data_IF_621465540980
#
_entry.id   IF_621465540980
#
_cell.length_a   1.000
_cell.length_b   1.000
_cell.length_c   1.000
_cell.angle_alpha   90.00
_cell.angle_beta   90.00
_cell.angle_gamma   90.00
#
_symmetry.space_group_name_H-M   'P 1'
#
loop_
_entity.id
_entity.type
_entity.pdbx_description
1 polymer ?
#
# COMPACT_ATOMS: atom_id res chain seq x y z
N UNK A 1 -8.31 1.45 -5.48
CA UNK A 1 -7.00 1.06 -5.73
C UNK A 1 -7.42 0.25 -7.01
N UNK A 2 -6.46 1.19 -8.11
CA UNK A 2 -6.16 0.16 -9.10
C UNK A 2 -5.14 -0.48 -9.59
N UNK A 3 -4.83 -1.44 -10.23
CA UNK A 3 -3.59 -2.41 -10.98
C UNK A 3 -4.02 -2.94 -12.05
N UNK A 4 -3.77 -2.09 -13.48
CA UNK A 4 -4.08 -2.67 -14.79
C UNK A 4 -2.96 -4.08 -15.05
N UNK A 5 -3.29 -4.94 -15.84
CA UNK A 5 -2.08 -6.01 -16.29
C UNK A 5 -1.85 -5.38 -17.83
N UNK A 6 -0.64 -4.71 -17.62
CA UNK A 6 0.21 -4.64 -18.81
C UNK A 6 1.42 -6.06 -18.96
N UNK A 7 0.96 -6.60 -19.98
CA UNK A 7 1.67 -8.46 -19.82
C UNK A 7 3.26 -7.91 -20.03
N UNK A 8 3.40 -8.34 -18.53
CA UNK A 8 5.25 -7.70 -18.48
C UNK A 8 6.46 -8.54 -18.88
N UNK A 9 6.82 -7.94 -19.36
CA UNK A 9 8.40 -8.64 -19.85
C UNK A 9 8.89 -9.90 -19.08
N UNK A 10 9.26 -10.69 -19.69
CA UNK A 10 9.80 -12.21 -18.42
C UNK A 10 11.29 -11.82 -18.07
N UNK A 11 12.42 -11.05 -19.20
CA UNK A 11 13.26 -10.55 -18.33
C UNK A 11 13.79 -9.05 -17.45
N UNK A 12 12.85 -8.23 -17.94
CA UNK A 12 12.69 -7.09 -17.40
C UNK A 12 12.34 -7.56 -15.39
N UNK A 13 11.27 -8.27 -15.52
CA UNK A 13 11.03 -9.11 -13.98
C UNK A 13 12.38 -9.01 -12.81
N UNK A 14 13.54 -9.82 -13.40
CA UNK A 14 14.67 -9.96 -12.81
C UNK A 14 15.49 -8.68 -12.49
N UNK A 15 15.39 -8.10 -13.33
CA UNK A 15 15.88 -6.62 -13.77
C UNK A 15 15.99 -5.33 -12.76
N UNK A 16 14.50 -5.42 -12.65
CA UNK A 16 13.47 -4.39 -12.21
C UNK A 16 13.62 -4.68 -10.54
N UNK A 17 14.15 -5.68 -9.76
CA UNK A 17 13.87 -6.39 -8.71
C UNK A 17 15.40 -5.81 -8.46
N UNK A 18 16.22 -5.69 -9.28
CA UNK A 18 17.73 -5.73 -8.74
C UNK A 18 18.29 -4.45 -8.72
N UNK A 19 17.99 -3.80 -10.05
CA UNK A 19 18.44 -2.22 -10.24
C UNK A 19 17.43 -1.29 -10.31
N UNK A 20 16.31 -1.13 -10.59
CA UNK A 20 15.56 -0.46 -10.97
C UNK A 20 14.52 0.23 -9.82
N UNK A 21 14.65 -0.59 -8.69
CA UNK A 21 13.47 -0.61 -7.70
C UNK A 21 14.67 0.33 -6.94
N UNK A 22 16.17 -0.11 -6.91
CA UNK A 22 16.89 0.59 -5.64
C UNK A 22 16.97 1.76 -5.41
N UNK A 23 16.66 3.11 -6.38
CA UNK A 23 16.74 4.41 -5.97
C UNK A 23 15.15 4.83 -5.10
N UNK A 24 14.45 4.06 -5.33
CA UNK A 24 12.96 4.04 -4.18
C UNK A 24 13.41 3.97 -3.44
N UNK A 25 14.11 3.16 -2.58
CA UNK A 25 13.99 2.87 -1.15
C UNK A 25 14.71 3.90 -0.63
N UNK A 26 15.52 4.47 -0.52
CA UNK A 26 16.42 5.34 0.48
C UNK A 26 15.29 6.60 0.73
N UNK A 27 14.93 7.14 -0.38
CA UNK A 27 13.43 8.19 -0.33
C UNK A 27 12.18 7.37 0.68
N UNK A 28 11.72 6.26 -0.32
CA UNK A 28 10.81 5.55 0.74
C UNK A 28 10.93 5.38 2.41
N UNK A 29 11.95 5.25 2.93
CA UNK A 29 12.52 4.71 4.17
C UNK A 29 12.51 6.01 4.58
N UNK A 30 12.99 6.61 4.06
CA UNK A 30 12.83 8.22 4.63
C UNK A 30 11.54 8.57 5.02
N UNK A 31 10.81 8.36 3.87
CA UNK A 31 9.55 8.96 4.33
C UNK A 31 8.60 8.23 5.42
N UNK A 32 8.83 6.46 5.42
CA UNK A 32 8.14 5.68 6.24
C UNK A 32 8.93 6.20 7.44
N UNK A 33 10.23 6.89 7.78
CA UNK A 33 10.46 6.80 8.42
C UNK A 33 9.79 8.49 9.38
N UNK A 34 9.25 9.35 8.69
CA UNK A 34 8.65 10.49 8.45
C UNK A 34 7.18 10.13 9.23
N UNK A 35 6.43 9.42 8.15
CA UNK A 35 4.86 8.66 8.40
C UNK A 35 4.51 8.62 9.48
N UNK A 36 4.98 8.10 10.67
CA UNK A 36 4.05 7.56 12.36
C UNK A 36 4.50 8.78 12.53
N UNK A 37 5.57 9.60 12.70
CA UNK A 37 5.64 10.65 13.39
C UNK A 37 4.93 12.15 12.99
N UNK A 38 4.25 11.86 11.37
CA UNK A 38 3.16 13.07 11.51
C UNK A 38 2.26 12.36 11.60
N UNK A 39 1.94 11.37 11.72
CA UNK A 39 0.66 10.34 12.29
C UNK A 39 0.33 10.81 13.71
N UNK A 40 1.44 10.40 14.51
CA UNK A 40 1.20 10.77 15.77
C UNK A 40 0.80 12.43 15.94
N UNK A 41 1.66 13.45 15.10
CA UNK A 41 0.89 14.76 15.32
C UNK A 41 -0.07 15.01 14.42
N UNK A 42 -1.18 14.12 13.63
CA UNK A 42 -1.99 14.39 13.32
C UNK A 42 -2.95 13.48 14.78
N UNK A 43 -2.71 12.79 15.36
CA UNK A 43 -3.83 12.24 16.14
C UNK A 43 -3.67 13.38 17.34
N UNK A 44 -3.18 14.25 17.59
CA UNK A 44 -2.93 15.42 18.43
C UNK A 44 -3.98 16.06 18.16
N UNK A 45 -3.67 16.45 16.60
CA UNK A 45 -4.78 17.12 16.00
C UNK A 45 -6.01 16.90 15.75
N UNK A 46 -6.21 16.04 15.86
CA UNK A 46 -7.51 15.19 15.92
C UNK A 46 -8.17 15.60 17.26
N UNK A 47 -7.36 15.25 18.67
CA UNK A 47 -8.21 14.86 19.66
C UNK A 47 -8.82 16.60 20.09
N UNK A 48 -7.82 17.94 20.00
CA UNK A 48 -8.03 18.76 20.08
C UNK A 48 -8.95 19.67 19.11
N UNK A 49 -9.22 19.18 17.76
CA UNK A 49 -9.88 19.59 16.40
C UNK A 49 -11.00 18.94 16.05
N UNK A 50 -10.48 17.80 16.43
CA UNK A 50 -11.67 16.47 15.24
C UNK A 50 -11.81 16.60 14.26
N UNK A 51 -10.34 17.24 13.21
CA UNK A 51 -10.36 17.15 11.90
C UNK A 51 -8.99 17.00 11.62
N UNK A 52 -8.64 16.06 10.92
CA UNK A 52 -7.53 15.29 10.22
C UNK A 52 -6.77 17.01 9.50
N UNK A 53 -5.26 17.22 10.00
CA UNK A 53 -4.58 18.23 9.17
C UNK A 53 -4.14 18.03 7.60
N UNK A 54 -4.95 18.57 6.26
CA UNK A 54 -4.84 18.60 5.53
C UNK A 54 -3.39 17.77 4.76
N UNK A 55 -2.24 18.97 5.32
CA UNK A 55 -1.09 18.90 4.42
C UNK A 55 -0.36 17.52 4.79
N UNK A 56 -0.31 17.20 6.16
CA UNK A 56 -0.42 15.52 6.90
C UNK A 56 -1.14 14.69 5.97
N UNK A 57 -2.12 14.88 5.62
CA UNK A 57 -3.39 13.54 5.27
C UNK A 57 -2.49 13.35 3.88
N UNK A 58 -2.21 14.83 3.25
CA UNK A 58 -1.69 14.48 1.34
C UNK A 58 -0.47 13.98 1.28
N UNK A 59 0.22 13.85 2.41
CA UNK A 59 1.66 13.47 2.38
C UNK A 59 1.34 12.38 2.58
N UNK A 60 0.85 12.00 4.31
CA UNK A 60 0.49 10.23 4.41
C UNK A 60 0.21 9.33 3.02
N UNK A 61 -1.27 9.99 2.50
CA UNK A 61 -1.86 9.23 1.27
C UNK A 61 -0.58 9.18 -0.15
N UNK A 62 0.27 10.30 0.16
CA UNK A 62 1.03 10.62 -1.10
C UNK A 62 2.49 9.28 -0.71
N UNK A 63 2.71 9.09 -0.13
CA UNK A 63 3.99 7.78 0.77
C UNK A 63 3.15 6.72 0.67
N UNK A 64 1.46 6.30 1.16
CA UNK A 64 0.89 4.91 0.53
C UNK A 64 0.83 4.91 -1.17
N UNK A 65 0.73 5.96 -1.45
CA UNK A 65 0.04 5.95 -3.09
C UNK A 65 1.82 5.96 -4.08
N UNK A 66 2.61 6.07 -3.40
CA UNK A 66 4.14 6.02 -4.00
C UNK A 66 4.50 4.14 -3.44
N UNK A 67 4.27 4.23 -2.56
CA UNK A 67 4.63 2.66 -2.15
C UNK A 67 3.90 1.69 -2.92
N UNK A 68 2.22 2.09 -3.09
CA UNK A 68 1.95 1.17 -4.29
C UNK A 68 2.42 1.19 -5.77
N UNK A 69 2.73 2.54 -6.10
CA UNK A 69 3.34 2.21 -7.52
C UNK A 69 4.51 1.57 -7.57
N UNK A 70 5.16 1.67 -6.30
CA UNK A 70 6.32 0.83 -6.41
C UNK A 70 6.27 -0.47 -6.53
N UNK A 71 5.23 -1.06 -5.92
CA UNK A 71 4.34 -2.30 -5.78
C UNK A 71 3.94 -2.85 -6.66
N UNK A 72 3.38 -2.19 -7.87
CA UNK A 72 3.02 -2.38 -9.32
C UNK A 72 3.95 -2.62 -9.79
N UNK A 73 5.28 -1.73 -10.34
CA UNK A 73 6.61 -1.65 -11.13
C UNK A 73 7.49 -3.13 -10.40
N UNK A 74 7.04 -3.30 -9.21
CA UNK A 74 8.00 -4.50 -8.93
C UNK A 74 7.28 -5.40 -8.17
N UNK A 75 7.61 -6.38 -7.61
CA UNK A 75 6.93 -7.41 -6.46
C UNK A 75 6.67 -6.56 -5.52
N UNK A 76 5.39 -6.98 -4.95
CA UNK A 76 4.47 -7.85 -4.95
C UNK A 76 4.02 -8.73 -6.30
N UNK A 77 3.65 -7.01 -7.10
CA UNK A 77 2.45 -7.02 -8.11
C UNK A 77 2.90 -7.80 -9.60
N UNK A 78 4.06 -7.03 -9.49
CA UNK A 78 4.67 -6.91 -10.87
C UNK A 78 3.79 -6.87 -12.06
N UNK A 79 3.19 -5.93 -12.09
CA UNK A 79 1.97 -5.70 -12.94
C UNK A 79 2.54 -4.56 -14.33
N UNK A 80 3.04 -3.73 -14.32
CA UNK A 80 2.99 -3.25 -15.18
C UNK A 80 5.28 -2.85 -15.69
N UNK A 81 5.45 -2.52 -16.89
CA UNK A 81 6.77 -2.45 -17.40
C UNK A 81 7.32 -0.55 -16.84
N UNK A 82 5.87 0.11 -16.78
CA UNK A 82 6.25 1.82 -16.84
C UNK A 82 6.85 2.39 -15.72
N UNK A 83 8.03 2.56 -15.50
CA UNK A 83 8.75 3.07 -14.35
C UNK A 83 7.86 3.87 -13.18
N UNK A 84 7.73 4.00 -12.09
CA UNK A 84 7.23 4.62 -10.85
C UNK A 84 7.74 6.34 -11.01
N UNK A 85 7.20 7.34 -11.16
CA UNK A 85 7.84 8.69 -11.03
C UNK A 85 7.86 8.94 -9.56
N UNK A 86 9.13 9.67 -9.46
CA UNK A 86 9.40 10.25 -7.78
C UNK A 86 8.46 11.17 -7.21
N UNK A 87 6.83 11.20 -7.11
CA UNK A 87 6.13 11.75 -7.01
C UNK A 87 5.21 11.41 -6.07
N UNK A 88 4.43 12.44 -5.22
CA UNK A 88 3.64 11.63 -4.00
C UNK A 88 2.31 12.30 -4.43
N UNK A 89 2.18 12.66 -5.57
CA UNK A 89 1.15 13.33 -6.36
C UNK A 89 -0.02 12.45 -7.32
N UNK A 90 -1.14 12.52 -7.14
CA UNK A 90 -1.91 11.65 -7.94
C UNK A 90 -1.51 11.65 -9.78
N UNK A 91 -1.68 10.81 -10.21
CA UNK A 91 -1.08 10.17 -11.84
C UNK A 91 -1.94 9.64 -12.30
N UNK A 92 -3.21 10.49 -13.29
CA UNK A 92 -3.59 9.41 -14.21
C UNK A 92 -3.43 8.86 -14.26
N UNK A 93 -2.50 9.38 -15.68
CA UNK A 93 -1.55 8.72 -16.79
C UNK A 93 -1.14 7.21 -15.93
N UNK A 94 -0.83 6.47 -14.84
CA UNK A 94 0.08 5.63 -14.23
C UNK A 94 -0.94 4.21 -14.33
N UNK A 95 -0.99 3.10 -14.09
CA UNK A 95 -1.98 2.12 -13.76
C UNK A 95 -2.14 1.78 -12.10
N UNK A 96 -1.09 2.45 -11.56
CA UNK A 96 -1.64 2.08 -10.18
C UNK A 96 -1.61 3.42 -9.34
N UNK A 97 -2.83 3.55 -9.18
CA UNK A 97 -3.18 4.61 -8.50
C UNK A 97 -4.15 4.41 -7.08
N UNK A 98 -3.60 5.16 -5.80
CA UNK A 98 -4.28 4.97 -4.44
C UNK A 98 -5.50 6.33 -4.44
N UNK A 99 -6.26 6.15 -4.21
CA UNK A 99 -7.45 7.06 -3.68
C UNK A 99 -8.03 6.77 -2.44
N UNK A 100 -7.82 7.77 -1.57
CA UNK A 100 -8.81 7.86 -0.08
C UNK A 100 -9.16 8.80 -0.09
N UNK A 101 -10.40 8.97 0.20
CA UNK A 101 -11.18 9.77 0.72
C UNK A 101 -10.75 10.78 1.95
N UNK A 102 -11.08 12.00 1.98
CA UNK A 102 -10.37 12.95 3.14
C UNK A 102 -11.78 12.49 4.06
N UNK A 103 -11.45 12.75 5.08
CA UNK A 103 -12.53 12.41 5.93
C UNK A 103 -12.77 13.89 7.05
N UNK A 104 -14.26 14.48 6.82
CA UNK A 104 -14.29 15.45 7.00
C UNK A 104 -13.97 15.86 8.61
N UNK A 105 -14.87 14.60 8.95
CA UNK A 105 -15.02 14.57 10.77
C UNK A 105 -14.37 13.51 11.10
N UNK A 106 -13.35 13.42 11.95
CA UNK A 106 -13.06 12.09 12.87
C UNK A 106 -13.38 12.07 14.32
N UNK A 107 -13.84 10.53 14.29
CA UNK A 107 -14.08 10.71 16.41
C UNK A 107 -13.16 10.94 17.58
N UNK A 108 -12.55 11.91 17.82
CA UNK A 108 -11.46 12.68 19.17
C UNK A 108 -11.09 11.62 19.52
N UNK A 109 -11.89 10.78 20.25
CA UNK A 109 -11.47 9.88 20.85
C UNK A 109 -10.91 8.78 20.67
N UNK A 110 -11.19 8.39 19.44
CA UNK A 110 -11.17 7.70 18.75
C UNK A 110 -9.19 6.75 18.19
N UNK A 111 -8.63 8.09 18.45
CA UNK A 111 -6.95 8.21 17.93
C UNK A 111 -6.78 7.39 19.49
N UNK A 112 -7.58 7.44 20.80
CA UNK A 112 -6.65 6.49 21.87
C UNK A 112 -6.77 5.62 21.67
N UNK A 113 -8.10 4.50 21.36
CA UNK A 113 -8.59 3.50 21.39
C UNK A 113 -8.03 2.81 20.19
N UNK A 114 -8.15 3.09 19.14
CA UNK A 114 -7.68 2.44 17.88
C UNK A 114 -6.38 2.07 17.91
N UNK A 115 -5.13 3.14 18.27
CA UNK A 115 -4.00 2.94 18.04
C UNK A 115 -3.54 1.86 18.25
N UNK A 116 -3.47 1.20 19.75
CA UNK A 116 -3.59 0.23 20.64
C UNK A 116 -4.40 -1.28 20.60
N UNK A 117 -5.48 -0.64 20.91
CA UNK A 117 -6.80 -1.79 20.89
C UNK A 117 -7.24 -2.70 19.84
N UNK A 118 -7.29 -2.18 18.52
CA UNK A 118 -7.99 -2.21 17.75
C UNK A 118 -6.62 -2.71 15.94
N UNK A 119 -6.14 -1.90 16.37
CA UNK A 119 -4.79 -1.20 15.19
C UNK A 119 -3.66 -2.85 15.36
N UNK A 120 -3.54 -3.45 16.81
CA UNK A 120 -2.69 -4.12 16.70
C UNK A 120 -2.71 -5.41 16.62
N UNK A 121 -3.56 -6.16 16.58
CA UNK A 121 -4.62 -7.52 15.96
C UNK A 121 -3.63 -7.21 14.57
N UNK A 122 -4.56 -6.28 13.80
CA UNK A 122 -4.31 -6.14 12.39
C UNK A 122 -2.96 -6.29 11.77
N UNK A 123 -1.91 -5.08 12.76
CA UNK A 123 -0.80 -5.15 12.47
C UNK A 123 0.29 -6.20 12.69
N UNK A 124 -0.04 -7.25 13.52
CA UNK A 124 0.03 -8.41 13.77
C UNK A 124 0.26 -9.07 12.58
N UNK A 125 -1.00 -9.34 12.20
CA UNK A 125 -1.91 -10.12 11.60
C UNK A 125 -0.90 -9.96 9.99
N UNK A 126 -0.73 -8.77 9.70
CA UNK A 126 -0.30 -7.96 8.73
C UNK A 126 1.24 -8.82 8.72
N UNK A 127 1.98 -8.56 9.77
CA UNK A 127 3.35 -8.99 9.58
C UNK A 127 3.61 -10.27 9.65
N UNK A 128 2.63 -11.52 10.18
CA UNK A 128 2.78 -13.05 10.34
C UNK A 128 2.39 -13.24 8.93
N UNK A 129 1.84 -12.42 7.91
CA UNK A 129 1.57 -12.89 6.47
C UNK A 129 2.45 -12.36 5.64
N UNK A 130 3.70 -11.38 5.82
CA UNK A 130 4.57 -11.17 5.48
C UNK A 130 5.67 -12.12 4.77
N UNK A 131 5.88 -13.15 5.50
CA UNK A 131 6.44 -14.46 4.78
C UNK A 131 5.92 -15.44 3.72
N UNK A 132 4.42 -15.40 3.92
CA UNK A 132 3.46 -15.73 2.81
C UNK A 132 3.51 -14.83 1.65
N UNK A 133 3.49 -13.64 1.45
CA UNK A 133 3.90 -12.36 0.26
C UNK A 133 4.86 -12.61 -0.19
N UNK A 134 6.00 -13.25 0.48
CA UNK A 134 7.85 -13.77 0.04
C UNK A 134 7.84 -14.87 -0.81
N UNK A 135 6.90 -15.84 0.09
CA UNK A 135 6.35 -17.19 -1.09
C UNK A 135 5.58 -16.94 -2.51
N UNK A 136 4.37 -16.28 -2.20
CA UNK A 136 3.85 -15.68 -3.62
C UNK A 136 4.17 -14.95 -3.97
N UNK A 137 5.31 -14.22 -4.10
CA UNK A 137 6.02 -13.22 -5.24
C UNK A 137 7.22 -14.32 -5.62
N UNK A 138 7.77 -15.39 -5.03
CA UNK A 138 8.95 -16.22 -5.38
C UNK A 138 8.08 -16.75 -6.61
N UNK A 139 7.13 -17.93 -6.10
CA UNK A 139 6.10 -18.66 -6.57
C UNK A 139 5.35 -17.86 -8.23
N UNK A 140 5.23 -16.74 -7.98
CA UNK A 140 4.58 -15.95 -9.00
C UNK A 140 5.62 -15.50 -10.08
N UNK A 141 7.36 -15.36 -9.89
CA UNK A 141 8.15 -14.82 -10.50
C UNK A 141 8.77 -16.00 -11.39
N UNK A 142 8.72 -17.32 -10.39
CA UNK A 142 9.24 -18.33 -11.42
C UNK A 142 8.27 -18.77 -12.69
N UNK A 143 6.75 -18.50 -12.14
CA UNK A 143 5.74 -19.03 -12.82
C UNK A 143 5.49 -18.20 -14.35
N UNK A 144 5.74 -16.81 -13.64
CA UNK A 144 5.75 -15.60 -15.08
C UNK A 144 7.02 -15.74 -15.94
N UNK A 145 8.35 -16.57 -15.12
CA UNK A 145 9.77 -17.20 -16.18
C UNK A 145 9.57 -18.26 -16.91
N UNK A 146 8.44 -18.91 -16.16
CA UNK A 146 8.42 -20.06 -16.52
C UNK A 146 7.57 -20.28 -18.01
N UNK A 147 5.70 -19.75 -17.89
CA UNK A 147 4.87 -19.21 -19.17
C UNK A 147 4.64 -18.38 -19.58
N UNK A 148 5.68 -16.92 -18.93
CA UNK A 148 5.46 -16.15 -19.72
C UNK A 148 3.93 -15.05 -19.92
N UNK A 149 2.97 -15.37 -18.37
CA UNK A 149 2.28 -14.86 -18.46
C UNK A 149 1.98 -14.82 -16.68
N UNK A 150 1.05 -13.87 -16.25
CA UNK A 150 0.98 -13.40 -14.77
C UNK A 150 -0.06 -14.94 -14.52
N UNK A 151 0.19 -14.84 -13.30
CA UNK A 151 -1.52 -16.31 -13.32
C UNK A 151 -2.30 -15.65 -12.48
N UNK A 152 -3.83 -15.41 -12.76
CA UNK A 152 -5.20 -14.28 -12.95
C UNK A 152 -5.31 -14.63 -11.23
N UNK A 153 -5.28 -16.57 -10.48
CA UNK A 153 -5.51 -16.55 -9.62
C UNK A 153 -4.33 -15.88 -8.16
N UNK A 154 -3.39 -15.64 -8.88
CA UNK A 154 -2.33 -15.29 -7.54
C UNK A 154 -2.48 -14.34 -7.56
N UNK A 155 -2.48 -13.44 -9.12
CA UNK A 155 -2.58 -11.63 -8.84
C UNK A 155 -3.87 -11.29 -7.94
N UNK A 156 -4.98 -11.84 -8.17
CA UNK A 156 -5.97 -12.17 -7.22
C UNK A 156 -6.14 -11.85 -5.63
N UNK A 157 -5.40 -12.94 -5.44
CA UNK A 157 -5.01 -13.23 -4.11
C UNK A 157 -3.65 -11.80 -3.78
N UNK A 158 -2.85 -11.92 -4.54
CA UNK A 158 -1.95 -10.90 -4.35
C UNK A 158 -2.47 -9.28 -3.76
N UNK A 159 -3.48 -9.20 -5.14
CA UNK A 159 -4.78 -7.64 -5.16
C UNK A 159 -5.00 -8.00 -3.69
N UNK A 160 -5.88 -9.11 -3.57
CA UNK A 160 -7.26 -9.01 -2.12
C UNK A 160 -5.89 -8.43 -0.98
N UNK A 161 -4.94 -8.96 -0.89
CA UNK A 161 -3.91 -9.32 0.39
C UNK A 161 -3.70 -7.66 0.91
N UNK A 162 -3.27 -6.88 -0.64
CA UNK A 162 -2.82 -5.77 -0.21
C UNK A 162 -3.44 -4.90 -0.18
N UNK A 163 -4.47 -5.11 -0.75
CA UNK A 163 -6.07 -3.89 -0.66
C UNK A 163 -6.02 -4.06 1.16
N UNK A 164 -6.30 -5.37 1.46
CA UNK A 164 -6.52 -5.04 3.05
C UNK A 164 -5.27 -4.16 3.63
N UNK A 165 -4.20 -5.05 3.45
CA UNK A 165 -2.94 -3.95 3.88
C UNK A 165 -3.21 -2.37 4.09
N UNK A 166 -3.87 -2.21 2.75
CA UNK A 166 -3.88 -0.69 2.72
C UNK A 166 -5.41 -0.12 3.08
N UNK A 167 -6.17 -0.89 3.70
CA UNK A 167 -7.09 -0.29 4.42
C UNK A 167 -6.89 -0.72 5.98
N UNK A 168 -5.98 -1.27 6.37
CA UNK A 168 -5.18 -1.41 7.55
C UNK A 168 -4.41 -0.44 7.91
N UNK A 169 -3.47 0.01 6.86
CA UNK A 169 -2.63 1.34 7.23
C UNK A 169 -3.76 2.80 6.99
N UNK A 170 -4.43 2.89 6.69
CA UNK A 170 -5.48 3.80 6.21
C UNK A 170 -6.03 3.80 7.92
N UNK A 171 -6.61 2.78 8.46
CA UNK A 171 -6.76 2.84 9.61
C UNK A 171 -6.38 3.24 10.87
N UNK A 172 -4.83 2.75 10.80
CA UNK A 172 -3.90 2.88 11.76
C UNK A 172 -3.36 4.06 11.77
N UNK A 173 -3.62 4.81 10.56
CA UNK A 173 -3.31 6.23 10.66
C UNK A 173 -4.10 7.37 10.47
N UNK A 174 -5.09 6.94 11.09
CA UNK A 174 -6.56 7.85 11.48
C UNK A 174 -7.21 8.37 10.37
N UNK A 175 -6.78 8.04 9.17
CA UNK A 175 -7.33 8.65 7.95
C UNK A 175 -9.03 7.86 7.92
N UNK A 176 -8.95 6.98 8.28
CA UNK A 176 -10.85 6.30 8.53
C UNK A 176 -10.92 5.73 9.99
N UNK A 177 -11.94 6.36 10.16
CA UNK A 177 -12.65 5.24 11.58
C UNK A 177 -13.46 3.91 11.86
N UNK A 178 -13.58 3.74 10.01
CA UNK A 178 -14.53 2.30 10.01
C UNK A 178 -13.36 1.11 10.27
N UNK A 179 -13.26 0.22 11.18
CA UNK A 179 -12.70 -0.77 11.22
C UNK A 179 -13.00 -1.85 9.82
N UNK A 180 -11.83 -1.87 9.40
CA UNK A 180 -11.77 -2.55 8.49
C UNK A 180 -12.02 -4.19 8.25
N UNK A 181 -12.89 -4.98 7.44
CA UNK A 181 -12.83 -6.51 7.43
C UNK A 181 -11.91 -7.12 8.03
N UNK A 182 -12.17 -8.38 8.64
CA UNK A 182 -10.92 -9.47 7.88
C UNK A 182 -11.40 -10.44 7.02
N UNK A 183 -11.27 -9.56 5.64
CA UNK A 183 -11.75 -10.05 4.30
C UNK A 183 -10.75 -9.54 3.26
N UNK A 184 -10.07 -10.63 2.37
CA UNK A 184 -9.41 -10.54 1.98
C UNK A 184 -10.63 -10.50 0.38
N UNK A 185 -10.20 -9.03 -0.57
CA UNK A 185 -10.94 -8.19 -1.35
C UNK A 185 -10.86 -9.08 -2.84
N UNK A 186 -10.78 -9.96 -3.11
CA UNK A 186 -10.36 -10.62 -4.44
C UNK A 186 -11.12 -10.25 -5.34
N UNK A 187 -10.92 -9.39 -5.92
CA UNK A 187 -11.51 -8.90 -7.07
C UNK A 187 -12.51 -9.66 -7.62
N UNK A 188 -14.19 -9.09 -7.47
CA UNK A 188 -14.98 -9.80 -7.92
C UNK A 188 -15.19 -9.49 -9.63
N UNK A 189 -14.88 -10.88 -10.29
CA UNK A 189 -15.28 -10.59 -12.04
C UNK A 189 -16.75 -10.04 -11.90
#
# INVERSE_FOLDING_TARGET
MRGDLEAPSRWLCLVKWCLLAVPHYPILILLYLVYPLLTIVAGVAILGTGRYPRPIFDFNVGVLRWSWRVMNYRFPMNSTDKYPPFTLASRPDYPGDLQVDYPERLARWSVLVKWWLLGLPQILLCWSMEPLLQVLCVTSAVWLLCTGKVHPGMFDLLMGLVRWRYRVAVYVSLMRDEYPPFRLDLGSR
#
